data_IF_165652947811
#
_entry.id   IF_165652947811
#
_cell.length_a   1.000
_cell.length_b   1.000
_cell.length_c   1.000
_cell.angle_alpha   90.00
_cell.angle_beta   90.00
_cell.angle_gamma   90.00
#
_symmetry.space_group_name_H-M   'P 1'
#
loop_
_entity.id
_entity.type
_entity.pdbx_description
1 polymer ?
#
# COMPACT_ATOMS: atom_id res chain seq x y z
N UNK A 1 22.25 -2.50 12.88
CA UNK A 1 21.95 -3.30 12.58
C UNK A 1 22.08 -5.10 13.30
N UNK A 2 22.73 -5.16 14.35
CA UNK A 2 23.38 -6.37 15.13
C UNK A 2 22.06 -6.76 15.69
N UNK A 3 21.22 -5.99 16.45
CA UNK A 3 20.08 -6.62 17.19
C UNK A 3 18.87 -7.49 16.16
N UNK A 4 19.35 -6.73 14.59
CA UNK A 4 18.45 -8.10 13.54
C UNK A 4 19.07 -9.05 13.26
N UNK A 5 20.01 -9.36 13.58
CA UNK A 5 20.93 -10.53 13.56
C UNK A 5 20.71 -11.67 14.98
N UNK A 6 20.84 -10.55 16.23
CA UNK A 6 20.60 -11.53 16.92
C UNK A 6 19.45 -11.96 17.52
N UNK A 7 18.33 -11.17 16.63
CA UNK A 7 17.20 -11.79 16.85
C UNK A 7 16.56 -12.79 15.79
N UNK A 8 17.33 -13.07 14.98
CA UNK A 8 17.63 -14.01 13.60
C UNK A 8 16.61 -13.20 12.75
N UNK A 9 16.79 -12.31 12.51
CA UNK A 9 15.89 -11.90 11.26
C UNK A 9 16.93 -11.18 10.17
N UNK A 10 17.36 -10.88 10.15
CA UNK A 10 19.17 -11.24 9.22
C UNK A 10 20.39 -11.63 10.24
N UNK A 11 21.01 -12.17 8.40
CA UNK A 11 22.34 -13.16 8.40
C UNK A 11 22.98 -11.81 7.59
N UNK A 12 24.56 -12.05 8.31
CA UNK A 12 25.92 -11.73 7.57
C UNK A 12 25.32 -12.37 6.22
N UNK A 13 25.88 -11.45 5.22
CA UNK A 13 25.72 -11.50 3.77
C UNK A 13 26.81 -12.83 4.03
N UNK A 14 27.04 -13.42 2.86
CA UNK A 14 28.74 -14.22 2.43
C UNK A 14 29.60 -12.91 1.64
N UNK A 15 30.82 -13.82 1.94
CA UNK A 15 31.96 -13.06 2.00
C UNK A 15 32.82 -12.33 0.58
N UNK A 16 32.14 -13.97 0.15
CA UNK A 16 32.35 -13.79 -1.51
C UNK A 16 30.93 -13.61 -2.21
N UNK A 17 31.04 -12.69 -2.97
CA UNK A 17 30.09 -11.72 -3.72
C UNK A 17 29.91 -13.15 -5.07
N UNK A 18 28.69 -13.33 -5.62
CA UNK A 18 27.99 -14.03 -6.76
C UNK A 18 28.63 -13.39 -7.79
N UNK A 19 29.09 -13.46 -9.03
CA UNK A 19 28.96 -12.21 -9.83
C UNK A 19 27.44 -12.42 -10.64
N UNK A 20 27.31 -11.07 -10.73
CA UNK A 20 25.70 -11.23 -11.64
C UNK A 20 24.51 -12.15 -10.67
N UNK A 21 24.58 -12.32 -9.63
CA UNK A 21 23.58 -12.74 -9.00
C UNK A 21 23.96 -12.31 -7.19
N UNK A 22 24.77 -11.26 -7.21
CA UNK A 22 24.29 -9.88 -6.08
C UNK A 22 23.86 -8.85 -6.23
N UNK A 23 22.60 -8.91 -5.14
CA UNK A 23 21.90 -7.56 -5.76
C UNK A 23 21.97 -6.95 -4.06
N UNK A 24 21.85 -5.42 -4.22
CA UNK A 24 21.99 -4.73 -2.99
C UNK A 24 20.60 -3.92 -2.96
N UNK A 25 20.15 -3.45 -1.81
CA UNK A 25 19.37 -2.62 -1.66
C UNK A 25 19.50 -1.32 -0.50
N UNK A 26 19.58 0.01 -1.36
CA UNK A 26 19.65 1.27 -0.69
C UNK A 26 19.26 1.39 0.64
N UNK A 27 19.55 1.41 1.85
CA UNK A 27 18.46 2.28 3.05
C UNK A 27 18.99 3.35 3.55
N UNK A 28 17.99 4.05 4.33
CA UNK A 28 18.10 4.87 4.73
C UNK A 28 17.71 5.04 6.66
N UNK A 29 17.75 5.58 7.21
CA UNK A 29 16.92 5.97 8.62
C UNK A 29 16.22 6.74 8.30
N UNK A 30 14.56 6.55 9.08
CA UNK A 30 13.93 7.19 9.14
C UNK A 30 13.75 7.59 10.98
N UNK A 31 13.26 8.81 11.43
CA UNK A 31 12.81 8.83 12.57
C UNK A 31 11.30 9.68 12.78
N UNK A 32 11.14 9.22 13.49
CA UNK A 32 9.27 9.72 13.92
C UNK A 32 9.60 11.13 14.65
N UNK A 33 9.43 12.49 14.69
CA UNK A 33 9.26 13.45 15.44
C UNK A 33 8.90 13.29 17.09
N UNK A 34 7.29 12.29 17.16
CA UNK A 34 6.86 12.12 17.48
C UNK A 34 7.42 10.88 18.83
N UNK A 35 8.65 10.21 18.25
CA UNK A 35 9.23 9.14 18.78
C UNK A 35 10.70 9.02 18.78
N UNK A 36 10.95 9.91 19.02
CA UNK A 36 13.01 10.55 18.36
C UNK A 36 13.60 9.27 18.81
N UNK A 37 13.18 8.77 19.83
CA UNK A 37 14.49 7.60 19.82
C UNK A 37 14.01 6.11 19.25
N UNK A 38 13.37 6.32 18.60
CA UNK A 38 12.79 5.15 17.94
C UNK A 38 13.20 4.93 16.70
N UNK A 39 14.71 4.80 16.08
CA UNK A 39 15.36 4.76 14.92
C UNK A 39 14.40 3.18 14.21
N UNK A 40 13.76 3.60 12.58
CA UNK A 40 13.83 2.79 12.03
C UNK A 40 14.69 2.98 10.50
N UNK A 41 15.01 1.83 10.33
CA UNK A 41 15.37 1.58 8.75
C UNK A 41 14.75 0.97 7.32
N UNK A 42 14.65 2.19 6.51
CA UNK A 42 13.99 1.50 5.11
C UNK A 42 14.68 1.24 4.54
N UNK A 43 14.44 0.03 3.47
CA UNK A 43 15.28 -0.36 2.45
C UNK A 43 14.48 0.04 1.18
N UNK A 44 15.13 1.00 0.42
CA UNK A 44 14.29 0.74 -1.19
C UNK A 44 14.32 -0.11 -2.16
N UNK A 45 12.95 -0.47 -2.18
CA UNK A 45 13.13 -1.71 -3.20
C UNK A 45 12.57 -0.94 -4.32
N UNK A 46 12.30 0.47 -4.01
CA UNK A 46 12.21 0.86 -5.90
C UNK A 46 13.72 1.50 -6.52
N UNK A 47 14.47 2.12 -5.44
CA UNK A 47 15.81 2.19 -6.15
C UNK A 47 16.09 0.98 -7.71
N UNK A 48 16.96 1.60 -8.36
CA UNK A 48 16.95 1.09 -9.54
C UNK A 48 18.38 0.91 -9.71
N UNK A 49 19.23 -0.54 -10.68
CA UNK A 49 20.24 -0.62 -10.65
C UNK A 49 20.38 -1.12 -12.06
N UNK A 50 21.51 -0.34 -13.05
CA UNK A 50 20.97 -1.26 -14.82
C UNK A 50 19.85 -0.94 -14.88
N UNK A 51 18.67 -0.17 -14.84
CA UNK A 51 17.17 -0.12 -15.14
C UNK A 51 16.23 -0.70 -14.42
N UNK A 52 16.68 -1.70 -13.88
CA UNK A 52 15.86 -2.51 -13.14
C UNK A 52 15.84 -2.58 -11.56
N UNK A 53 14.45 -2.56 -10.56
CA UNK A 53 14.23 -2.17 -9.38
C UNK A 53 14.00 -4.09 -8.87
N UNK A 54 13.96 -4.12 -7.37
CA UNK A 54 13.07 -5.27 -6.79
C UNK A 54 12.09 -5.60 -7.48
N UNK A 55 11.19 -4.38 -7.05
CA UNK A 55 9.86 -3.99 -7.79
C UNK A 55 9.54 -4.73 -9.17
N UNK A 56 10.09 -4.44 -10.03
CA UNK A 56 10.22 -4.82 -11.15
C UNK A 56 10.17 -6.23 -11.43
N UNK A 57 10.75 -7.09 -10.53
CA UNK A 57 11.28 -8.03 -10.68
C UNK A 57 10.00 -9.15 -10.03
N UNK A 58 9.91 -8.86 -8.88
CA UNK A 58 8.56 -9.37 -8.30
C UNK A 58 7.33 -10.13 -8.70
N UNK A 59 6.97 -11.25 -9.06
CA UNK A 59 5.94 -11.78 -9.54
C UNK A 59 4.66 -11.14 -8.78
N UNK A 60 3.79 -10.58 -9.59
CA UNK A 60 2.29 -9.82 -8.87
C UNK A 60 1.21 -11.46 -8.63
N UNK A 61 0.87 -11.00 -7.20
CA UNK A 61 -0.54 -12.02 -7.26
C UNK A 61 -1.78 -10.93 -7.29
N UNK A 62 -2.81 -11.25 -7.71
CA UNK A 62 -4.01 -10.80 -7.62
C UNK A 62 -4.48 -10.34 -6.09
N UNK A 63 -5.03 -9.16 -6.29
CA UNK A 63 -5.52 -8.50 -4.84
C UNK A 63 -6.51 -8.97 -4.62
N UNK A 64 -6.60 -9.71 -3.09
CA UNK A 64 -7.08 -10.29 -2.57
C UNK A 64 -8.33 -9.72 -1.27
N UNK A 65 -7.82 -8.14 -1.27
CA UNK A 65 -8.89 -7.49 -0.73
C UNK A 65 -9.55 -7.35 -1.07
N UNK A 66 -10.80 -6.86 -0.33
CA UNK A 66 -12.04 -6.50 -1.12
C UNK A 66 -12.05 -4.81 -0.52
N UNK A 67 -11.99 -3.72 -1.40
CA UNK A 67 -11.87 -2.68 -1.73
C UNK A 67 -12.73 -1.85 -0.43
N UNK A 68 -12.52 -0.76 0.49
CA UNK A 68 -13.33 -0.50 1.65
C UNK A 68 -14.73 -0.60 0.81
N UNK A 69 -15.38 0.17 0.00
CA UNK A 69 -16.44 0.52 0.16
C UNK A 69 -17.61 -1.17 -0.06
N UNK A 70 -16.69 -2.23 -0.77
CA UNK A 70 -17.38 -3.46 -0.86
C UNK A 70 -17.36 -4.17 0.62
N UNK A 71 -16.90 -3.39 1.93
CA UNK A 71 -16.77 -4.35 3.40
C UNK A 71 -16.98 -3.10 3.89
N UNK A 72 -18.16 -2.25 3.65
CA UNK A 72 -18.36 -1.13 4.93
C UNK A 72 -20.03 -1.20 4.22
N UNK A 73 -20.85 -1.50 4.65
CA UNK A 73 -22.47 -1.48 4.27
C UNK A 73 -22.37 -0.26 4.27
N UNK A 74 -22.98 0.06 2.93
CA UNK A 74 -24.01 1.35 2.60
C UNK A 74 -25.07 1.25 3.35
N UNK A 75 -25.00 2.40 4.52
CA UNK A 75 -25.97 2.30 5.29
C UNK A 75 -27.58 2.42 4.91
N UNK A 76 -28.11 1.38 5.73
CA UNK A 76 -29.53 1.31 5.58
C UNK A 76 -29.85 2.41 5.49
N UNK A 77 -30.56 3.55 4.64
CA UNK A 77 -31.41 4.72 4.74
C UNK A 77 -32.27 4.07 5.03
N UNK A 78 -33.08 3.69 6.80
CA UNK A 78 -34.27 2.92 6.52
C UNK A 78 -35.16 4.45 6.92
N UNK A 79 -35.90 4.82 5.82
CA UNK A 79 -36.92 5.61 5.15
C UNK A 79 -38.03 5.07 6.33
N UNK A 80 -37.84 5.97 7.26
CA UNK A 80 -38.96 5.81 8.18
C UNK A 80 -40.62 6.16 7.75
N UNK A 81 -41.30 5.45 6.48
CA UNK A 81 -42.63 5.78 6.37
C UNK A 81 -43.65 5.25 7.60
N UNK A 82 -43.79 6.42 8.28
CA UNK A 82 -45.25 5.95 9.38
C UNK A 82 -46.65 5.18 8.44
N UNK A 83 -46.66 5.40 7.67
CA UNK A 83 -47.55 4.72 6.45
C UNK A 83 -47.86 3.26 6.23
N UNK A 84 -48.27 2.78 6.56
CA UNK A 84 -48.18 1.40 5.67
C UNK A 84 -47.56 0.31 5.90
N UNK A 85 -47.55 -0.58 6.77
CA UNK A 85 -46.87 -2.07 6.46
C UNK A 85 -46.63 -2.99 5.78
N UNK A 86 -45.51 -2.47 4.66
CA UNK A 86 -45.40 -3.67 3.81
C UNK A 86 -44.22 -3.85 3.48
N UNK A 87 -43.43 -4.97 3.79
CA UNK A 87 -42.21 -4.74 3.43
C UNK A 87 -42.00 -4.88 1.96
N UNK A 88 -42.03 -3.76 1.28
CA UNK A 88 -41.45 -4.34 -0.44
C UNK A 88 -39.80 -3.87 -0.64
N UNK A 89 -39.40 -4.88 -0.82
CA UNK A 89 -38.17 -5.66 -1.41
C UNK A 89 -37.78 -4.53 -2.83
N UNK A 90 -37.56 -3.84 -3.31
CA UNK A 90 -37.30 -3.48 -4.69
C UNK A 90 -36.49 -2.08 -4.45
N UNK A 91 -35.05 -2.05 -4.99
CA UNK A 91 -34.67 -1.33 -6.08
C UNK A 91 -33.07 -1.36 -5.85
N UNK A 92 -32.59 -2.26 -7.40
CA UNK A 92 -31.03 -2.05 -7.34
C UNK A 92 -31.01 -1.35 -8.65
N UNK A 93 -30.87 0.16 -8.29
CA UNK A 93 -30.36 0.67 -9.12
C UNK A 93 -29.77 2.09 -9.73
N UNK A 94 -28.84 2.49 -9.38
CA UNK A 94 -28.38 3.48 -8.93
C UNK A 94 -26.76 3.81 -9.10
N UNK A 95 -26.41 3.82 -10.97
CA UNK A 95 -25.25 4.34 -11.40
C UNK A 95 -24.87 5.42 -10.85
N UNK A 96 -23.38 5.30 -10.04
CA UNK A 96 -22.92 6.72 -9.73
C UNK A 96 -22.08 7.26 -10.33
N UNK A 97 -22.58 7.91 -11.95
CA UNK A 97 -21.66 8.84 -12.59
C UNK A 97 -21.01 9.78 -11.83
N UNK A 98 -19.44 9.57 -11.40
CA UNK A 98 -18.73 10.71 -11.04
C UNK A 98 -18.08 11.38 -12.10
N UNK A 99 -18.79 12.48 -12.99
CA UNK A 99 -18.22 13.39 -13.65
C UNK A 99 -17.49 14.59 -12.97
N UNK A 100 -16.59 14.80 -12.17
CA UNK A 100 -16.23 15.54 -11.29
C UNK A 100 -14.77 16.01 -12.37
N UNK A 101 -14.18 17.06 -12.26
CA UNK A 101 -12.94 17.66 -13.10
C UNK A 101 -11.95 17.08 -12.65
N UNK A 102 -10.97 16.47 -13.45
CA UNK A 102 -9.47 16.03 -13.44
C UNK A 102 -9.05 17.47 -12.34
N UNK A 103 -8.59 17.56 -11.32
CA UNK A 103 -7.32 18.38 -10.87
C UNK A 103 -6.15 17.99 -12.05
N UNK A 104 -5.77 19.25 -12.63
CA UNK A 104 -4.70 19.13 -13.55
C UNK A 104 -3.54 18.70 -12.58
N UNK A 105 -1.91 17.97 -12.73
CA UNK A 105 -0.98 18.23 -11.99
C UNK A 105 -0.31 19.50 -11.94
N UNK A 106 -0.24 19.65 -10.77
CA UNK A 106 1.19 20.48 -9.84
C UNK A 106 2.55 20.75 -10.87
N UNK A 107 2.93 21.36 -11.74
CA UNK A 107 4.69 21.16 -12.51
C UNK A 107 5.48 21.23 -11.11
N UNK A 108 6.42 20.13 -11.07
CA UNK A 108 8.00 19.98 -10.69
C UNK A 108 8.36 21.25 -10.70
N UNK A 109 8.55 22.39 -9.98
CA UNK A 109 9.95 23.31 -10.52
C UNK A 109 10.74 22.98 -10.02
N UNK A 110 12.34 23.05 -10.56
CA UNK A 110 13.56 22.60 -11.12
C UNK A 110 14.47 23.39 -9.33
#
# INVERSE_FOLDING_TARGET
MDALVQKGYAKPAPAEETPNRTWYLPHFVVINPMKPDKLRVVHDATAKTHGVSLNDTLLKSPDLLQSLPGVVPNEVSTTHDSSNGGYNRDVYAGQIETSGPRRSPIPLEE
#
